data_IF_244019322318
#
_entry.id   IF_244019322318
#
_cell.length_a   1.000
_cell.length_b   1.000
_cell.length_c   1.000
_cell.angle_alpha   90.00
_cell.angle_beta   90.00
_cell.angle_gamma   90.00
#
_symmetry.space_group_name_H-M   'P 1'
#
loop_
_entity.id
_entity.type
_entity.pdbx_description
1 polymer ?
#
# COMPACT_ATOMS: atom_id res chain seq x y z
N UNK A 1 -4.27 -19.14 -12.87
CA UNK A 1 -4.00 -18.84 -11.62
C UNK A 1 -4.77 -18.76 -10.51
N UNK A 2 -4.73 -18.89 -9.11
CA UNK A 2 -5.55 -18.98 -8.24
C UNK A 2 -5.44 -17.14 -8.30
N UNK A 3 -6.74 -16.08 -7.75
CA UNK A 3 -6.68 -14.67 -7.25
C UNK A 3 -5.74 -14.76 -5.94
N UNK A 4 -4.90 -13.39 -5.92
CA UNK A 4 -4.57 -12.70 -5.01
C UNK A 4 -5.63 -12.30 -4.05
N UNK A 5 -5.56 -11.90 -2.62
CA UNK A 5 -6.00 -10.93 -1.76
C UNK A 5 -4.99 -10.31 -1.02
N UNK A 6 -4.93 -8.55 -1.22
CA UNK A 6 -3.92 -7.87 -0.99
C UNK A 6 -4.47 -6.96 -0.27
N UNK A 7 -4.10 -7.27 0.61
CA UNK A 7 -4.05 -6.16 2.40
C UNK A 7 -3.11 -5.04 1.79
N UNK A 8 -3.98 -4.17 2.62
CA UNK A 8 -3.05 -2.63 3.02
C UNK A 8 -2.68 -2.13 4.58
N UNK A 9 -1.82 -1.91 4.75
CA UNK A 9 -1.55 -0.96 6.46
C UNK A 9 -1.18 -0.03 6.13
N UNK A 10 -1.63 0.74 7.08
CA UNK A 10 -1.44 2.56 6.89
C UNK A 10 -0.54 3.05 7.96
N UNK A 11 -0.89 2.76 9.52
CA UNK A 11 -0.14 2.80 10.55
C UNK A 11 -0.91 1.95 11.56
N UNK A 12 0.31 1.60 12.27
CA UNK A 12 0.21 0.61 13.62
C UNK A 12 0.29 1.40 14.85
N UNK A 13 -0.61 0.94 15.80
CA UNK A 13 -0.48 1.43 17.25
C UNK A 13 -0.39 2.67 17.67
N UNK A 14 0.08 3.46 18.78
CA UNK A 14 0.56 4.92 18.87
C UNK A 14 0.79 5.82 17.38
N UNK A 15 0.08 6.82 17.69
CA UNK A 15 0.34 7.68 16.52
C UNK A 15 1.24 9.10 17.11
N UNK A 16 2.63 8.94 16.96
CA UNK A 16 3.63 10.18 17.09
C UNK A 16 3.65 11.08 16.34
N UNK A 17 2.64 11.47 15.47
CA UNK A 17 2.08 12.49 14.35
C UNK A 17 0.59 12.96 14.60
N UNK A 18 -0.12 14.28 14.16
CA UNK A 18 -1.03 13.87 13.91
C UNK A 18 -1.85 13.44 12.57
N UNK A 19 -2.61 12.89 12.46
CA UNK A 19 -3.00 11.78 11.36
C UNK A 19 -3.55 13.26 10.06
N UNK A 20 -3.75 12.92 8.96
CA UNK A 20 -4.56 13.34 8.24
C UNK A 20 -6.29 13.16 8.32
N UNK A 21 -6.72 13.96 7.60
CA UNK A 21 -8.44 13.63 7.80
C UNK A 21 -8.71 11.79 7.32
N UNK A 22 -9.29 11.43 8.15
CA UNK A 22 -9.78 10.12 7.72
C UNK A 22 -8.49 9.09 7.54
N UNK A 23 -7.14 9.34 8.03
CA UNK A 23 -6.20 8.18 8.55
C UNK A 23 -6.38 7.30 9.98
N UNK A 24 -7.15 8.31 10.39
CA UNK A 24 -7.74 7.52 11.61
C UNK A 24 -8.79 6.29 11.47
N UNK A 25 -9.65 6.44 10.45
CA UNK A 25 -10.50 4.84 9.97
C UNK A 25 -9.25 3.82 9.60
N UNK A 26 -7.80 4.01 9.02
CA UNK A 26 -7.17 3.03 8.66
C UNK A 26 -6.10 2.48 9.58
N UNK A 27 -5.74 3.24 11.02
CA UNK A 27 -4.88 3.11 11.90
C UNK A 27 -5.26 1.41 12.61
N UNK A 28 -4.64 0.81 12.54
CA UNK A 28 -4.83 -0.17 13.33
C UNK A 28 -4.23 -0.49 14.96
N UNK A 29 -4.41 -1.11 15.93
CA UNK A 29 -4.02 -1.49 17.13
C UNK A 29 -3.03 -2.51 17.15
N UNK A 30 -2.25 -2.59 17.67
CA UNK A 30 -0.81 -3.64 17.55
C UNK A 30 -1.56 -5.00 17.35
N UNK A 31 -2.49 -5.69 18.10
CA UNK A 31 -3.16 -6.56 18.80
C UNK A 31 -3.81 -6.84 17.19
N UNK A 32 -4.84 -5.57 16.22
CA UNK A 32 -5.46 -5.72 15.56
C UNK A 32 -4.27 -6.61 14.35
N UNK A 33 -3.40 -5.77 14.26
CA UNK A 33 -2.34 -5.65 13.37
C UNK A 33 -1.40 -7.66 13.35
N UNK A 34 -1.23 -7.90 14.49
CA UNK A 34 -1.13 -9.62 14.99
C UNK A 34 -1.87 -10.34 14.39
N UNK A 35 -3.08 -9.85 14.72
CA UNK A 35 -4.48 -11.17 14.14
C UNK A 35 -4.38 -11.25 12.82
N UNK A 36 -3.90 -9.98 12.00
CA UNK A 36 -4.00 -10.23 10.12
C UNK A 36 -3.14 -10.79 10.24
N UNK A 37 -1.49 -10.66 10.88
CA UNK A 37 -0.37 -11.31 10.04
C UNK A 37 -0.49 -13.13 10.76
N UNK A 38 -1.53 -13.18 11.86
CA UNK A 38 -1.67 -14.76 12.69
C UNK A 38 -2.21 -15.42 11.23
N UNK A 39 -3.84 -14.94 10.58
CA UNK A 39 -4.64 -15.21 10.29
C UNK A 39 -3.69 -15.53 8.51
N UNK A 40 -3.01 -14.44 8.11
CA UNK A 40 -1.92 -14.42 6.63
C UNK A 40 -1.00 -15.20 6.53
N UNK A 41 -0.54 -15.97 8.13
CA UNK A 41 0.50 -17.02 7.74
C UNK A 41 0.77 -18.17 7.00
N UNK A 42 1.18 -18.58 6.22
CA UNK A 42 0.79 -19.91 5.30
C UNK A 42 -0.09 -19.39 4.18
N UNK A 43 -0.83 -18.40 4.17
CA UNK A 43 -1.66 -17.97 3.20
C UNK A 43 -0.80 -17.30 1.93
N UNK A 44 -0.28 -18.19 0.31
CA UNK A 44 0.12 -17.79 -0.28
C UNK A 44 -0.62 -16.98 -1.23
N UNK A 45 -1.88 -17.23 -1.48
CA UNK A 45 -2.81 -16.45 -1.82
C UNK A 45 -3.11 -15.01 -1.19
N UNK A 46 -2.81 -14.38 0.18
CA UNK A 46 -2.47 -13.14 0.32
C UNK A 46 -1.26 -12.28 0.27
N UNK A 47 -1.20 -11.12 0.06
CA UNK A 47 -0.28 -10.20 0.14
C UNK A 47 -0.22 -9.01 1.09
N UNK A 48 0.72 -8.51 2.04
CA UNK A 48 0.63 -7.59 2.82
C UNK A 48 1.76 -6.14 2.14
N UNK A 49 1.19 -5.26 2.33
CA UNK A 49 1.29 -4.38 2.27
C UNK A 49 1.27 -2.64 2.19
N UNK A 50 1.88 -1.60 2.98
CA UNK A 50 2.32 -0.91 3.83
C UNK A 50 1.88 0.85 2.55
N UNK A 51 1.34 1.48 3.14
CA UNK A 51 1.68 3.04 2.14
C UNK A 51 2.17 3.80 3.56
N UNK A 52 2.32 4.92 3.00
CA UNK A 52 2.73 6.20 3.59
C UNK A 52 3.97 6.23 4.14
N UNK A 53 4.85 4.72 4.58
CA UNK A 53 5.75 5.06 5.41
C UNK A 53 6.14 5.20 6.64
N UNK A 54 5.16 5.01 7.90
CA UNK A 54 5.41 5.61 9.14
C UNK A 54 6.80 4.82 9.74
N UNK A 55 6.95 5.51 10.81
CA UNK A 55 7.93 4.81 11.58
C UNK A 55 7.16 3.24 12.16
N UNK A 56 5.72 3.28 12.03
CA UNK A 56 5.57 1.77 12.81
C UNK A 56 5.80 1.00 12.02
N UNK A 57 6.12 1.24 10.32
CA UNK A 57 6.51 0.13 9.39
C UNK A 57 7.96 -0.54 9.40
N UNK A 58 8.55 0.30 10.73
CA UNK A 58 9.92 -0.66 11.35
C UNK A 58 9.56 -0.81 12.39
N UNK A 59 9.20 0.00 13.04
CA UNK A 59 9.20 -0.23 14.76
C UNK A 59 8.59 -1.43 15.17
N UNK A 60 7.42 -1.38 14.17
CA UNK A 60 6.36 -2.21 14.90
C UNK A 60 6.25 -3.35 13.92
N UNK A 61 5.74 -3.37 12.85
CA UNK A 61 5.31 -4.69 11.37
C UNK A 61 6.56 -5.55 10.98
N UNK A 62 8.17 -4.40 10.72
CA UNK A 62 9.15 -5.14 10.34
C UNK A 62 9.43 -6.44 11.32
N UNK A 63 9.64 -6.38 12.75
CA UNK A 63 9.82 -7.80 13.62
C UNK A 63 8.76 -8.75 13.70
N UNK A 64 7.53 -8.21 13.69
CA UNK A 64 6.20 -8.98 13.22
C UNK A 64 6.27 -9.82 12.05
N UNK A 65 6.41 -9.52 11.35
CA UNK A 65 6.70 -10.30 9.82
C UNK A 65 7.35 -10.89 9.51
N UNK A 66 9.27 -10.81 9.97
CA UNK A 66 9.95 -11.39 10.11
C UNK A 66 9.95 -12.88 11.17
N UNK A 67 9.36 -12.37 12.27
CA UNK A 67 9.03 -13.94 13.14
C UNK A 67 8.15 -14.86 12.55
N UNK A 68 7.62 -14.05 11.77
CA UNK A 68 6.82 -15.26 10.62
C UNK A 68 6.89 -15.95 9.83
N UNK A 69 8.29 -15.21 9.14
CA UNK A 69 8.55 -15.40 7.86
C UNK A 69 7.74 -14.97 6.73
N UNK A 70 7.32 -13.89 6.58
CA UNK A 70 6.59 -13.47 5.59
C UNK A 70 7.21 -11.98 5.11
N UNK A 71 7.16 -11.92 3.69
CA UNK A 71 7.48 -10.75 2.73
C UNK A 71 6.27 -9.77 2.60
N UNK A 72 6.69 -8.33 2.92
CA UNK A 72 5.70 -7.86 2.41
C UNK A 72 6.18 -6.18 1.49
N UNK A 73 5.24 -5.56 0.91
CA UNK A 73 5.69 -4.62 0.00
C UNK A 73 5.36 -3.07 0.51
N UNK A 74 6.17 -2.48 0.92
CA UNK A 74 6.17 -0.89 1.68
C UNK A 74 6.30 -0.02 0.09
N UNK A 75 5.39 0.96 0.63
CA UNK A 75 4.74 1.31 -0.42
C UNK A 75 5.14 3.20 0.74
N UNK A 76 6.69 3.89 0.02
CA UNK A 76 7.33 5.01 1.07
C UNK A 76 6.83 6.23 0.02
N UNK A 77 6.33 7.13 0.96
CA UNK A 77 6.15 8.60 0.02
C UNK A 77 8.28 9.34 0.79
N UNK A 78 8.42 9.41 -0.67
CA UNK A 78 9.87 9.80 -0.73
C UNK A 78 10.50 11.03 -0.22
N UNK A 79 9.00 11.96 -0.37
CA UNK A 79 9.42 13.18 -0.13
C UNK A 79 9.21 13.80 1.44
N UNK A 80 8.71 12.80 2.13
CA UNK A 80 8.15 13.05 3.68
C UNK A 80 9.09 11.98 4.65
N UNK A 81 9.86 11.22 3.67
CA UNK A 81 11.73 10.79 4.76
C UNK A 81 12.07 11.50 5.53
N UNK A 82 12.19 11.49 6.58
CA UNK A 82 13.10 11.79 7.69
C UNK A 82 11.25 13.12 9.23
N UNK A 83 10.07 13.56 8.54
CA UNK A 83 9.67 14.04 9.14
C UNK A 83 9.41 12.96 10.51
N UNK A 84 8.70 13.61 11.72
CA UNK A 84 8.15 13.33 12.77
C UNK A 84 7.39 11.95 12.38
N UNK A 85 7.62 10.93 13.15
CA UNK A 85 6.42 9.31 13.24
C UNK A 85 6.64 8.96 11.04
N UNK A 86 7.48 9.54 10.78
CA UNK A 86 7.62 8.73 9.54
C UNK A 86 9.20 8.60 9.36
N UNK A 87 9.67 6.87 8.33
CA UNK A 87 10.45 6.70 8.38
C UNK A 87 11.51 7.21 7.86
N UNK A 88 12.88 7.26 7.62
CA UNK A 88 13.84 8.00 7.53
C UNK A 88 14.34 6.98 6.51
N UNK A 89 16.25 7.49 6.33
CA UNK A 89 16.65 6.90 5.01
C UNK A 89 17.05 5.49 5.44
N UNK A 90 17.50 5.17 6.93
CA UNK A 90 17.63 3.90 7.42
C UNK A 90 16.83 3.14 7.71
N UNK A 91 15.35 3.76 7.65
CA UNK A 91 14.49 2.91 8.01
C UNK A 91 14.00 1.91 6.58
N UNK A 92 13.91 2.92 5.42
CA UNK A 92 14.10 2.30 4.13
C UNK A 92 15.11 1.42 3.73
N UNK A 93 16.42 1.29 3.82
CA UNK A 93 17.16 0.73 4.05
C UNK A 93 17.30 -0.48 5.19
N UNK A 94 17.02 -0.70 5.95
CA UNK A 94 16.47 -1.71 7.06
C UNK A 94 15.31 -2.50 6.54
N UNK A 95 14.35 -2.23 5.96
CA UNK A 95 13.17 -3.37 5.33
C UNK A 95 13.96 -3.56 4.24
N UNK A 96 14.55 -2.90 3.30
CA UNK A 96 15.19 -3.66 2.09
C UNK A 96 16.39 -5.23 2.72
N UNK A 97 16.97 -4.71 3.40
CA UNK A 97 17.99 -5.40 4.82
C UNK A 97 17.19 -6.44 4.74
N UNK A 98 16.42 -6.25 5.30
CA UNK A 98 15.17 -7.32 5.89
C UNK A 98 14.56 -8.52 4.80
N UNK A 99 15.16 -8.32 3.36
CA UNK A 99 14.30 -8.93 2.32
C UNK A 99 12.46 -8.13 2.45
N UNK A 100 12.27 -7.36 2.47
CA UNK A 100 10.95 -6.61 2.49
C UNK A 100 11.11 -6.01 1.16
N UNK A 101 10.36 -5.23 0.11
CA UNK A 101 10.16 -4.73 -1.41
C UNK A 101 9.95 -3.34 -0.87
N UNK A 102 10.95 -2.73 -1.39
CA UNK A 102 10.49 -1.04 -1.22
C UNK A 102 9.39 -0.78 -2.58
N UNK A 103 8.68 -0.30 -2.52
CA UNK A 103 7.57 0.73 -4.06
C UNK A 103 7.81 1.73 -3.73
N UNK A 104 6.82 2.82 -4.19
CA UNK A 104 6.88 4.07 -4.33
C UNK A 104 5.57 4.40 -3.95
N UNK A 105 5.27 5.42 -2.95
CA UNK A 105 4.03 5.81 -3.04
C UNK A 105 3.69 7.37 -3.49
N UNK A 106 4.91 7.72 -3.95
CA UNK A 106 4.94 9.27 -4.60
C UNK A 106 6.33 10.01 -3.75
N UNK A 107 6.14 11.44 -4.06
CA UNK A 107 6.66 12.16 -3.29
C UNK A 107 5.79 12.98 -1.92
N UNK A 108 4.94 13.33 -1.91
CA UNK A 108 4.29 14.53 -1.17
C UNK A 108 2.06 13.93 -0.85
N UNK A 109 2.30 12.67 -1.65
CA UNK A 109 0.90 12.15 -0.82
C UNK A 109 -0.26 13.42 -1.85
N UNK A 110 -0.06 13.62 -3.21
CA UNK A 110 -0.93 14.62 -3.70
C UNK A 110 -1.89 13.29 -4.35
N UNK A 111 -2.82 14.00 -4.83
CA UNK A 111 -4.12 13.45 -5.73
C UNK A 111 -3.45 13.36 -7.09
N UNK A 112 -2.98 12.32 -8.06
CA UNK A 112 -2.19 12.30 -8.82
C UNK A 112 -3.23 12.81 -10.26
N UNK A 113 -4.50 13.11 -9.82
CA UNK A 113 -4.92 13.38 -11.06
C UNK A 113 -5.25 14.97 -11.64
N UNK A 114 -4.67 15.46 -10.47
CA UNK A 114 -4.70 17.25 -10.55
C UNK A 114 -3.31 17.55 -10.86
N UNK A 115 -2.22 16.37 -11.12
CA UNK A 115 -0.48 17.08 -11.20
C UNK A 115 -0.42 17.84 -12.52
N UNK A 116 0.50 18.72 -12.39
CA UNK A 116 0.76 19.46 -13.65
C UNK A 116 2.10 18.90 -14.23
N UNK A 117 3.24 19.59 -14.23
CA UNK A 117 4.00 19.04 -15.47
C UNK A 117 5.55 18.68 -14.36
N UNK A 118 6.04 19.63 -13.20
CA UNK A 118 6.81 19.41 -12.66
C UNK A 118 6.69 18.43 -11.36
N UNK A 119 5.14 18.60 -11.03
CA UNK A 119 4.62 17.67 -9.89
C UNK A 119 4.69 16.02 -10.65
N UNK A 120 4.45 16.08 -11.64
CA UNK A 120 4.35 14.57 -12.30
C UNK A 120 5.70 13.49 -12.04
N UNK A 121 7.17 15.09 -12.89
CA UNK A 121 8.27 14.50 -12.62
C UNK A 121 8.89 14.01 -11.08
N UNK A 122 8.42 14.86 -10.03
CA UNK A 122 8.81 14.51 -8.65
C UNK A 122 7.90 13.28 -8.23
N UNK A 123 6.76 13.30 -8.68
CA UNK A 123 5.94 11.84 -7.99
C UNK A 123 6.30 10.74 -8.58
N UNK A 124 6.45 10.70 -10.05
CA UNK A 124 6.87 9.47 -10.21
C UNK A 124 7.88 9.13 -10.86
N UNK A 125 9.09 10.07 -11.54
CA UNK A 125 10.50 9.83 -11.01
C UNK A 125 11.48 9.98 -9.88
N UNK A 126 11.47 11.42 -9.59
CA UNK A 126 12.24 11.79 -8.36
C UNK A 126 12.29 10.59 -7.41
N UNK A 127 10.87 10.20 -6.81
CA UNK A 127 10.56 10.19 -5.83
C UNK A 127 11.12 8.05 -5.84
N UNK A 128 10.78 7.30 -7.43
CA UNK A 128 11.30 6.51 -7.33
C UNK A 128 12.97 6.23 -7.34
N UNK A 129 13.70 7.07 -7.88
CA UNK A 129 15.79 7.56 -8.31
C UNK A 129 15.77 7.21 -6.60
N UNK A 130 15.08 8.34 -5.32
CA UNK A 130 15.48 8.50 -4.33
C UNK A 130 15.13 7.22 -3.69
N UNK A 131 14.27 6.57 -3.83
CA UNK A 131 14.00 4.99 -2.58
C UNK A 131 14.66 3.80 -3.47
N UNK A 132 14.96 3.73 -5.31
CA UNK A 132 16.00 2.92 -5.25
C UNK A 132 17.29 2.81 -5.14
N UNK A 133 17.53 4.40 -4.42
CA UNK A 133 19.37 4.11 -4.13
C UNK A 133 19.57 3.86 -2.82
N UNK A 134 18.27 4.44 -1.98
CA UNK A 134 17.80 3.76 -0.21
C UNK A 134 18.08 2.40 -0.32
N UNK A 135 17.35 1.54 -1.03
CA UNK A 135 16.45 0.16 -1.29
C UNK A 135 17.49 -0.66 -1.67
N UNK A 136 18.32 -0.28 -2.59
CA UNK A 136 19.98 -0.86 -3.45
C UNK A 136 19.45 -1.72 -4.66
N UNK A 137 17.93 -1.57 -5.24
CA UNK A 137 16.97 -2.19 -5.75
C UNK A 137 16.19 -1.32 -6.86
N UNK A 138 15.91 -1.52 -8.44
CA UNK A 138 15.33 -0.74 -9.03
C UNK A 138 13.73 -0.33 -8.20
N UNK A 139 13.01 0.67 -8.04
CA UNK A 139 11.37 0.55 -7.48
C UNK A 139 10.60 1.16 -8.78
N UNK A 140 10.11 -0.14 -9.35
CA UNK A 140 8.99 -0.14 -10.24
C UNK A 140 7.58 -0.02 -9.70
N UNK A 141 7.65 -0.52 -8.46
CA UNK A 141 6.11 -0.73 -8.13
C UNK A 141 5.23 0.47 -7.41
N UNK A 142 3.98 0.99 -7.35
CA UNK A 142 3.71 2.26 -6.98
C UNK A 142 2.33 2.05 -6.17
N UNK A 143 1.59 2.80 -4.96
CA UNK A 143 0.66 2.38 -5.25
C UNK A 143 0.23 3.98 -4.90
N UNK A 144 -1.06 4.12 -5.34
CA UNK A 144 -1.74 5.38 -5.96
C UNK A 144 -2.65 6.14 -4.62
N UNK A 145 -1.82 7.34 -4.42
CA UNK A 145 -2.33 8.04 -3.40
C UNK A 145 -3.78 8.41 -3.50
N UNK A 146 -4.81 7.90 -1.92
CA UNK A 146 -6.14 7.66 -1.69
C UNK A 146 -6.68 6.65 -2.94
N UNK A 147 -6.23 5.69 -3.35
CA UNK A 147 -6.79 4.95 -4.73
C UNK A 147 -7.58 5.99 -5.64
N UNK A 148 -6.87 7.16 -5.78
CA UNK A 148 -7.72 7.93 -6.98
C UNK A 148 -6.94 8.04 -8.29
N UNK A 149 -7.27 7.39 -8.98
CA UNK A 149 -7.13 7.56 -10.71
C UNK A 149 -7.94 7.75 -11.41
N UNK A 150 -7.63 7.97 -12.77
CA UNK A 150 -8.25 8.45 -14.34
C UNK A 150 -7.18 7.56 -14.97
N UNK A 151 -7.70 7.37 -16.42
CA UNK A 151 -7.08 7.12 -17.74
C UNK A 151 -5.77 7.96 -17.96
N UNK A 152 -5.91 9.59 -17.29
CA UNK A 152 -4.18 10.08 -17.67
C UNK A 152 -3.27 9.36 -16.17
N UNK A 153 -4.25 9.44 -15.40
CA UNK A 153 -3.03 8.59 -14.45
C UNK A 153 -2.36 7.18 -14.90
N UNK A 154 -3.04 6.43 -14.87
CA UNK A 154 -2.75 4.97 -15.60
C UNK A 154 -1.59 5.02 -16.82
N UNK A 155 -2.11 6.14 -17.76
CA UNK A 155 -1.44 5.97 -18.77
C UNK A 155 0.22 6.68 -18.87
N UNK A 156 0.23 7.82 -17.62
CA UNK A 156 1.67 8.37 -17.42
C UNK A 156 2.19 7.52 -16.47
N UNK A 157 1.47 6.74 -15.78
CA UNK A 157 2.30 5.53 -15.07
C UNK A 157 2.99 4.44 -15.92
N UNK A 158 2.29 4.33 -17.07
CA UNK A 158 3.09 2.86 -18.18
C UNK A 158 4.19 3.79 -18.46
N UNK A 159 3.91 5.07 -18.64
CA UNK A 159 5.24 5.49 -19.93
C UNK A 159 6.20 5.82 -18.64
N UNK A 160 5.87 6.29 -17.83
CA UNK A 160 6.91 5.88 -16.71
C UNK A 160 7.96 4.80 -16.42
N UNK A 161 6.89 3.34 -16.79
CA UNK A 161 7.64 1.94 -16.70
C UNK A 161 7.65 1.63 -15.48
N UNK A 162 6.41 1.91 -15.05
CA UNK A 162 5.79 1.20 -13.82
C UNK A 162 5.78 0.17 -14.51
N UNK A 163 6.00 -0.97 -13.20
CA UNK A 163 5.31 -2.90 -13.92
C UNK A 163 4.26 -2.79 -12.61
N UNK A 164 3.66 -2.48 -12.01
CA UNK A 164 2.32 -3.10 -11.19
C UNK A 164 1.86 -1.82 -10.48
N UNK A 165 0.99 -1.05 -10.66
CA UNK A 165 0.42 -0.21 -9.59
C UNK A 165 -0.91 -0.61 -8.72
N UNK A 166 -1.03 -0.17 -7.43
CA UNK A 166 -1.91 -0.80 -6.53
C UNK A 166 -2.83 0.06 -6.08
N UNK A 167 -4.03 0.08 -5.87
CA UNK A 167 -5.58 0.65 -5.98
C UNK A 167 -6.32 0.25 -4.36
N UNK A 168 -6.99 0.91 -3.91
CA UNK A 168 -7.86 0.85 -2.69
C UNK A 168 -8.97 0.25 -2.96
N UNK A 169 -9.30 0.19 -4.37
CA UNK A 169 -10.57 -0.56 -5.03
C UNK A 169 -11.33 -1.95 -4.07
N UNK A 170 -10.36 -2.56 -3.31
CA UNK A 170 -10.96 -3.69 -2.80
C UNK A 170 -11.20 -4.98 -3.73
N UNK A 171 -11.20 -5.84 -2.82
CA UNK A 171 -11.55 -7.58 -3.51
C UNK A 171 -10.00 -8.10 -3.99
N UNK A 172 -10.31 -9.34 -4.54
CA UNK A 172 -9.48 -10.04 -4.76
C UNK A 172 -8.78 -9.19 -6.82
N UNK A 173 -7.71 -9.56 -6.76
CA UNK A 173 -6.85 -9.81 -8.13
C UNK A 173 -6.12 -10.53 -8.39
N UNK A 174 -6.19 -10.32 -10.29
CA UNK A 174 -5.23 -11.83 -10.24
C UNK A 174 -3.83 -11.87 -10.02
N UNK A 175 -3.13 -11.81 -9.99
CA UNK A 175 -1.60 -12.02 -9.56
C UNK A 175 -1.04 -11.31 -10.69
N UNK A 176 -0.86 -11.59 -11.64
CA UNK A 176 -0.45 -11.00 -13.09
C UNK A 176 -1.11 -9.42 -13.81
N UNK A 177 -2.04 -9.23 -13.48
CA UNK A 177 -2.68 -8.28 -13.45
C UNK A 177 -1.39 -6.75 -13.38
N UNK A 178 -1.59 -5.93 -14.04
CA UNK A 178 -1.03 -4.49 -13.78
C UNK A 178 -1.85 -3.44 -12.85
N UNK A 179 -3.01 -3.67 -12.95
CA UNK A 179 -3.64 -2.71 -11.65
C UNK A 179 -3.89 -4.11 -10.56
N UNK A 180 -3.61 -3.69 -9.17
CA UNK A 180 -4.00 -4.64 -8.41
C UNK A 180 -4.67 -3.87 -7.15
N UNK A 181 -6.24 -4.40 -6.85
CA UNK A 181 -6.67 -3.94 -6.26
C UNK A 181 -6.75 -4.20 -4.59
N UNK A 182 -6.60 -2.86 -3.56
CA UNK A 182 -6.23 -4.11 -1.69
C UNK A 182 -6.97 -3.15 -1.13
N UNK A 183 -7.77 -4.24 0.12
CA UNK A 183 -8.48 -3.84 1.17
C UNK A 183 -7.61 -3.47 2.06
N UNK A 184 -7.67 -1.94 2.49
CA UNK A 184 -7.09 -1.31 3.52
C UNK A 184 -7.93 -1.93 4.93
N UNK A 185 -7.39 -2.23 5.72
CA UNK A 185 -7.40 -2.60 7.22
C UNK A 185 -7.71 -0.89 7.41
N UNK A 186 -8.81 -1.37 8.69
CA UNK A 186 -9.86 -0.37 9.52
C UNK A 186 -9.54 -0.51 10.86
N UNK A 187 -9.85 0.57 11.89
CA UNK A 187 -9.65 0.47 13.24
C UNK A 187 -10.82 -0.40 13.62
N UNK A 188 -11.93 -0.49 13.07
CA UNK A 188 -12.97 -1.15 13.45
C UNK A 188 -12.81 -2.69 12.51
N UNK A 189 -11.53 -2.97 12.27
CA UNK A 189 -11.88 -4.70 11.91
C UNK A 189 -11.88 -5.85 13.33
N UNK A 190 -12.42 -6.87 12.79
CA UNK A 190 -12.60 -7.87 13.80
C UNK A 190 -11.97 -9.21 13.13
N UNK A 191 -12.19 -10.38 14.39
CA UNK A 191 -12.25 -11.77 13.15
C UNK A 191 -13.07 -11.73 12.20
N UNK A 192 -14.40 -11.54 12.39
CA UNK A 192 -14.91 -11.78 11.94
C UNK A 192 -14.66 -11.19 10.40
N UNK A 193 -14.41 -10.20 10.08
CA UNK A 193 -13.64 -9.29 8.90
C UNK A 193 -12.84 -9.68 8.71
N UNK A 194 -11.48 -10.78 9.01
CA UNK A 194 -10.79 -11.25 8.51
C UNK A 194 -10.91 -12.35 7.88
N UNK A 195 -11.46 -13.23 8.78
CA UNK A 195 -11.85 -14.37 8.02
C UNK A 195 -12.79 -13.89 6.44
N UNK A 196 -14.24 -12.86 6.22
CA UNK A 196 -14.69 -12.60 5.38
C UNK A 196 -13.52 -12.03 4.15
N UNK A 197 -12.77 -11.32 4.48
CA UNK A 197 -11.54 -10.89 3.48
C UNK A 197 -10.96 -12.04 2.93
N UNK A 198 -10.29 -12.53 3.71
CA UNK A 198 -9.51 -13.70 3.49
C UNK A 198 -10.40 -15.18 2.35
N UNK A 199 -11.42 -14.99 2.80
CA UNK A 199 -12.35 -16.37 2.31
C UNK A 199 -12.81 -15.55 0.70
N UNK A 200 -12.50 -14.57 0.56
CA UNK A 200 -13.13 -13.67 -0.39
C UNK A 200 -14.57 -13.82 -0.88
N UNK A 201 -15.60 -13.98 0.65
CA UNK A 201 -16.97 -13.94 0.64
C UNK A 201 -17.66 -12.15 1.10
N UNK A 202 -17.19 -11.81 -0.06
CA UNK A 202 -17.98 -9.89 0.08
C UNK A 202 -19.41 -10.66 -0.05
N UNK A 203 -20.64 -9.70 0.51
CA UNK A 203 -21.58 -9.75 -0.14
C UNK A 203 -21.93 -8.84 -1.47
N UNK A 204 -22.88 -9.99 -1.81
CA UNK A 204 -23.11 -9.45 -3.82
C UNK A 204 -23.13 -7.92 -3.97
N UNK A 205 -24.09 -7.17 -3.08
CA UNK A 205 -24.08 -5.85 -3.11
C UNK A 205 -22.94 -4.73 -3.12
N UNK A 206 -21.91 -4.94 -2.43
CA UNK A 206 -20.41 -4.93 -1.82
C UNK A 206 -19.77 -4.68 -3.16
N UNK A 207 -20.03 -6.41 -3.81
CA UNK A 207 -18.89 -6.52 -4.82
C UNK A 207 -20.03 -5.47 -6.59
N UNK A 208 -21.58 -5.70 -6.33
CA UNK A 208 -21.92 -4.85 -7.76
C UNK A 208 -21.05 -3.23 -7.61
N UNK A 209 -20.79 -2.35 -6.30
CA UNK A 209 -20.84 -1.12 -6.14
C UNK A 209 -19.58 -1.18 -6.27
N UNK A 210 -18.65 -2.12 -5.72
CA UNK A 210 -17.46 -1.90 -6.08
C UNK A 210 -16.63 -2.07 -7.48
N UNK A 211 -17.52 -2.70 -8.30
CA UNK A 211 -17.03 -3.22 -9.80
C UNK A 211 -17.73 -1.59 -10.74
N UNK A 212 -18.98 -0.87 -10.40
CA UNK A 212 -19.24 -0.07 -11.16
C UNK A 212 -18.64 1.01 -10.88
N UNK A 213 -17.90 1.24 -9.81
CA UNK A 213 -16.49 2.73 -9.06
C UNK A 213 -15.57 2.47 -9.69
N UNK A 214 -15.20 0.78 -10.11
CA UNK A 214 -13.81 0.81 -10.68
C UNK A 214 -13.45 0.59 -11.82
N UNK A 215 -14.92 0.48 -12.80
CA UNK A 215 -15.05 0.46 -14.16
C UNK A 215 -15.24 2.24 -14.49
N UNK A 216 -15.77 3.14 -13.82
CA UNK A 216 -15.83 4.31 -13.89
C UNK A 216 -14.53 4.96 -14.04
N UNK A 217 -13.54 4.97 -12.74
CA UNK A 217 -12.28 5.08 -12.56
C UNK A 217 -11.82 4.88 -13.64
N UNK A 218 -11.59 3.83 -14.60
CA UNK A 218 -11.01 3.21 -15.56
C UNK A 218 -11.53 3.84 -17.51
N UNK A 219 -12.73 4.53 -17.37
CA UNK A 219 -13.36 4.80 -18.33
C UNK A 219 -13.44 6.13 -18.43
N UNK A 220 -13.49 6.75 -17.36
CA UNK A 220 -12.75 8.46 -17.04
C UNK A 220 -11.75 8.96 -17.41
#
# INVERSE_FOLDING_TARGET
MRAVTNLTVHGIGETARALERGEDATWVTVEQFEQVVDAVAGRPDVRLTFDDGNASDVEIALPRLVERGLRAEFFVLAGLLGEPGRLDADGVSELAGAGMRVGSHGWAHRDWRTLDGPQVAEEFTRARAVLAGLAGAPVSRVAIPFGSYDRRVLRRLRMAGVTRAYTSDGGRARPGSWLQARTSLRHDLDGAWIGRVLDGRAPLARRAGKLGMRLYKRVR
#
